data_IF_225984641496
#
_entry.id   IF_225984641496
#
_cell.length_a   1.000
_cell.length_b   1.000
_cell.length_c   1.000
_cell.angle_alpha   90.00
_cell.angle_beta   90.00
_cell.angle_gamma   90.00
#
_symmetry.space_group_name_H-M   'P 1'
#
loop_
_entity.id
_entity.type
_entity.pdbx_description
1 polymer ?
#
# COMPACT_ATOMS: atom_id res chain seq x y z
N UNK A 1 19.61 19.48 37.24
CA UNK A 1 19.44 18.06 36.87
C UNK A 1 18.15 17.86 37.73
N UNK A 2 16.56 17.62 37.41
CA UNK A 2 15.55 17.81 38.11
C UNK A 2 15.94 16.76 39.23
N UNK A 3 15.25 17.38 40.39
CA UNK A 3 14.99 16.92 42.06
C UNK A 3 15.17 15.20 41.65
N UNK A 4 15.61 14.66 42.60
CA UNK A 4 15.33 13.26 42.87
C UNK A 4 13.68 13.43 42.96
N UNK A 5 12.84 12.41 42.44
CA UNK A 5 11.70 11.52 42.53
C UNK A 5 10.52 13.24 41.83
N UNK A 6 10.73 13.55 40.76
CA UNK A 6 10.56 14.45 39.88
C UNK A 6 9.98 13.17 38.62
N UNK A 7 8.47 13.32 38.21
CA UNK A 7 8.49 12.73 36.66
C UNK A 7 9.28 12.55 35.73
N UNK A 8 10.22 14.09 35.76
CA UNK A 8 11.27 14.68 34.86
C UNK A 8 12.30 13.35 34.86
N UNK A 9 12.67 13.34 36.26
CA UNK A 9 13.64 12.42 36.41
C UNK A 9 13.41 11.04 36.36
N UNK A 10 12.64 10.73 36.65
CA UNK A 10 12.14 8.96 36.28
C UNK A 10 12.49 8.87 34.47
N UNK A 11 11.49 9.81 33.99
CA UNK A 11 10.99 9.80 32.28
C UNK A 11 12.96 9.36 31.87
N UNK A 12 13.89 10.35 31.96
CA UNK A 12 14.62 10.46 31.99
C UNK A 12 16.28 9.44 32.23
N UNK A 13 15.95 8.62 33.64
CA UNK A 13 16.41 8.01 34.34
C UNK A 13 16.34 6.51 33.81
N UNK A 14 14.80 6.59 33.32
CA UNK A 14 14.28 5.10 33.34
C UNK A 14 14.28 4.72 31.74
N UNK A 15 14.97 3.40 31.56
CA UNK A 15 14.90 2.60 30.25
C UNK A 15 14.06 2.05 29.60
N UNK A 16 12.68 1.52 30.73
CA UNK A 16 11.51 0.99 30.76
C UNK A 16 10.78 1.99 29.93
N UNK A 17 10.59 2.76 30.88
CA UNK A 17 9.76 4.05 30.79
C UNK A 17 9.99 4.81 29.86
N UNK A 18 10.92 5.21 28.69
CA UNK A 18 11.57 5.48 27.50
C UNK A 18 10.92 4.87 26.34
N UNK A 19 11.37 3.57 26.39
CA UNK A 19 10.56 2.72 25.57
C UNK A 19 9.28 2.75 25.68
N UNK A 20 8.34 2.32 26.77
CA UNK A 20 6.94 2.36 26.45
C UNK A 20 6.86 4.17 25.61
N UNK A 21 7.14 5.12 26.07
CA UNK A 21 6.86 6.27 25.77
C UNK A 21 6.76 6.22 23.92
N UNK A 22 8.17 5.72 23.64
CA UNK A 22 8.56 5.80 22.34
C UNK A 22 7.51 5.06 21.37
N UNK A 23 7.64 3.80 21.78
CA UNK A 23 6.72 3.11 21.40
C UNK A 23 5.10 3.91 20.96
N UNK A 24 4.95 3.90 22.30
CA UNK A 24 2.93 4.91 22.34
C UNK A 24 3.25 5.89 21.20
N UNK A 25 4.20 6.87 21.45
CA UNK A 25 3.97 7.57 20.11
C UNK A 25 3.93 7.17 19.10
N UNK A 26 5.10 6.24 18.96
CA UNK A 26 5.03 5.54 17.19
C UNK A 26 3.53 4.78 16.86
N UNK A 27 2.94 4.20 17.92
CA UNK A 27 1.86 3.28 17.69
C UNK A 27 0.66 4.18 17.44
N UNK A 28 0.83 5.88 18.04
CA UNK A 28 -0.47 6.78 17.96
C UNK A 28 -0.10 7.17 16.40
N UNK A 29 0.73 7.44 16.05
CA UNK A 29 1.43 8.16 14.96
C UNK A 29 0.71 7.12 13.89
N UNK A 30 1.49 6.17 14.13
CA UNK A 30 1.09 4.77 12.72
C UNK A 30 -0.57 4.53 12.70
N UNK A 31 -0.96 5.03 13.86
CA UNK A 31 -2.50 4.41 13.75
C UNK A 31 -3.65 6.03 13.08
N UNK A 32 -2.99 6.91 13.54
CA UNK A 32 -3.51 8.16 12.55
C UNK A 32 -3.28 8.27 11.16
N UNK A 33 -2.18 7.96 11.17
CA UNK A 33 -2.04 7.61 9.29
C UNK A 33 -2.67 6.35 8.87
N UNK A 34 -2.92 5.38 9.54
CA UNK A 34 -3.77 4.77 9.29
C UNK A 34 -5.22 4.53 8.70
N UNK A 35 -6.15 5.38 9.98
CA UNK A 35 -7.71 5.71 9.98
C UNK A 35 -7.13 6.43 9.11
N UNK A 36 -6.64 8.29 8.95
CA UNK A 36 -6.37 8.82 7.56
C UNK A 36 -6.54 8.35 7.02
N UNK A 37 -5.45 7.44 6.16
CA UNK A 37 -5.44 6.70 4.89
C UNK A 37 -7.04 6.03 4.05
N UNK A 38 -7.61 5.46 5.55
CA UNK A 38 -8.46 4.53 5.63
C UNK A 38 -9.80 5.77 5.27
N UNK A 39 -9.80 6.59 6.04
CA UNK A 39 -10.75 7.62 5.73
C UNK A 39 -10.63 8.18 3.91
N UNK A 40 -9.48 8.21 3.70
CA UNK A 40 -9.28 8.79 1.95
C UNK A 40 -9.33 7.88 0.82
N UNK A 41 -9.26 6.40 1.42
CA UNK A 41 -9.45 5.66 0.16
C UNK A 41 -10.71 4.66 0.52
N UNK A 42 -11.49 4.45 1.68
CA UNK A 42 -11.84 3.48 1.47
C UNK A 42 -13.84 3.90 1.45
N UNK A 43 -14.43 3.23 0.35
CA UNK A 43 -15.68 4.04 0.62
C UNK A 43 -16.61 3.57 1.84
N UNK A 44 -16.27 2.19 2.45
CA UNK A 44 -16.71 2.06 3.92
C UNK A 44 -16.62 3.21 5.14
N UNK A 45 -15.78 4.01 4.41
CA UNK A 45 -15.88 5.03 5.96
C UNK A 45 -16.74 6.17 6.60
N UNK A 46 -17.57 5.81 5.18
CA UNK A 46 -19.47 6.89 5.47
C UNK A 46 -20.26 6.01 6.46
N UNK A 47 -19.83 4.51 6.69
CA UNK A 47 -20.69 3.49 7.81
C UNK A 47 -20.21 4.06 8.93
N UNK A 48 -18.90 4.40 9.40
CA UNK A 48 -18.30 4.38 10.90
C UNK A 48 -19.11 6.59 11.46
N UNK A 49 -20.24 5.82 12.04
CA UNK A 49 -20.91 6.72 12.96
C UNK A 49 -19.86 6.87 14.29
N UNK A 50 -19.22 8.26 14.35
CA UNK A 50 -18.73 8.40 15.97
C UNK A 50 -19.13 9.25 17.10
N UNK A 51 -19.70 7.91 18.11
CA UNK A 51 -20.43 8.29 18.84
C UNK A 51 -19.64 8.71 20.53
N UNK A 52 -19.64 9.87 20.83
CA UNK A 52 -19.05 10.62 21.96
C UNK A 52 -19.39 9.66 22.51
N UNK A 53 -20.77 9.16 22.87
CA UNK A 53 -21.31 8.79 24.60
C UNK A 53 -21.37 7.22 24.01
N UNK A 54 -20.96 6.71 23.24
CA UNK A 54 -20.63 5.04 23.18
C UNK A 54 -19.50 4.97 22.36
N UNK A 55 -17.97 5.07 22.78
CA UNK A 55 -16.88 5.34 22.64
C UNK A 55 -16.34 3.77 22.55
N UNK A 56 -17.06 2.71 23.10
CA UNK A 56 -16.71 1.08 23.17
C UNK A 56 -17.64 0.82 21.66
N UNK A 57 -18.82 1.91 21.29
CA UNK A 57 -19.77 0.57 20.46
C UNK A 57 -19.12 1.35 18.89
N UNK A 58 -18.40 2.48 19.49
CA UNK A 58 -17.74 3.31 17.55
C UNK A 58 -16.84 2.83 17.55
N UNK A 59 -15.78 2.36 18.09
CA UNK A 59 -14.73 1.68 18.03
C UNK A 59 -14.93 -0.03 17.73
N UNK A 60 -16.33 -0.69 17.90
CA UNK A 60 -17.09 -2.21 17.35
C UNK A 60 -17.24 -1.67 15.55
N UNK A 61 -17.78 -0.88 15.63
CA UNK A 61 -18.21 -0.04 14.34
C UNK A 61 -16.93 0.23 13.58
N UNK A 62 -16.49 0.93 13.69
CA UNK A 62 -14.86 0.87 13.22
C UNK A 62 -14.07 -0.32 12.76
N UNK A 63 -14.42 -1.50 13.58
CA UNK A 63 -13.59 -2.39 13.07
C UNK A 63 -14.38 -3.43 12.22
N UNK A 64 -15.58 -3.30 11.89
CA UNK A 64 -16.09 -3.83 11.24
C UNK A 64 -16.28 -3.29 10.11
N UNK A 65 -15.85 -1.68 10.04
CA UNK A 65 -15.84 -1.36 8.96
C UNK A 65 -14.42 -1.49 8.08
N UNK A 66 -13.26 -1.42 8.80
CA UNK A 66 -11.98 -2.33 8.55
C UNK A 66 -11.82 -3.64 7.92
N UNK A 67 -12.70 -3.98 8.84
CA UNK A 67 -13.05 -5.72 8.39
C UNK A 67 -13.57 -5.81 6.82
N UNK A 68 -14.65 -5.48 6.69
CA UNK A 68 -15.14 -4.94 5.11
C UNK A 68 -14.56 -4.39 4.12
N UNK A 69 -13.61 -3.55 4.58
CA UNK A 69 -12.64 -2.75 3.36
C UNK A 69 -11.80 -4.46 3.22
N UNK A 70 -11.38 -4.83 4.29
CA UNK A 70 -9.97 -6.00 3.75
C UNK A 70 -10.81 -7.00 2.99
N UNK A 71 -12.38 -7.30 3.68
CA UNK A 71 -12.91 -8.31 2.21
C UNK A 71 -12.98 -7.98 1.36
N UNK A 72 -13.34 -6.29 0.58
CA UNK A 72 -13.83 -6.26 -0.80
C UNK A 72 -12.01 -6.15 -1.68
N UNK A 73 -11.28 -5.17 0.00
CA UNK A 73 -9.73 -5.87 -1.17
C UNK A 73 -9.27 -7.14 -1.40
N UNK A 74 -9.56 -7.93 -0.64
CA UNK A 74 -9.70 -9.27 -1.03
C UNK A 74 -10.52 -9.78 -1.78
N UNK A 75 -11.84 -9.75 -1.96
CA UNK A 75 -12.12 -9.97 -3.43
C UNK A 75 -11.85 -9.45 -4.49
N UNK A 76 -11.78 -7.97 -4.45
CA UNK A 76 -10.97 -7.84 -5.70
C UNK A 76 -9.67 -8.28 -6.75
N UNK A 77 -8.60 -8.66 -5.47
CA UNK A 77 -8.09 -9.33 -5.35
C UNK A 77 -7.85 -10.99 -6.37
N UNK A 78 -8.68 -11.22 -5.89
CA UNK A 78 -9.47 -12.82 -6.47
C UNK A 78 -9.62 -12.32 -7.34
N UNK A 79 -10.48 -11.74 -7.64
CA UNK A 79 -11.07 -11.30 -9.23
C UNK A 79 -10.40 -11.34 -9.90
N UNK A 80 -9.08 -10.18 -10.11
CA UNK A 80 -7.98 -10.03 -11.17
C UNK A 80 -7.06 -11.44 -11.26
N UNK A 81 -7.18 -12.32 -10.00
CA UNK A 81 -6.08 -13.55 -10.19
C UNK A 81 -7.07 -14.12 -10.71
N UNK A 82 -8.34 -14.42 -10.85
CA UNK A 82 -9.22 -15.23 -11.77
C UNK A 82 -9.06 -14.72 -13.18
N UNK A 83 -9.82 -13.47 -13.45
CA UNK A 83 -9.11 -12.88 -14.88
C UNK A 83 -7.92 -13.43 -15.37
N UNK A 84 -6.56 -13.75 -14.90
CA UNK A 84 -5.50 -14.05 -15.23
C UNK A 84 -5.32 -15.74 -15.58
N UNK A 85 -6.35 -16.16 -14.65
CA UNK A 85 -6.14 -17.57 -14.57
C UNK A 85 -6.94 -18.23 -16.06
N UNK A 86 -8.46 -17.67 -16.11
CA UNK A 86 -9.11 -17.60 -17.07
C UNK A 86 -8.56 -17.26 -18.22
N UNK A 87 -7.98 -15.97 -18.89
CA UNK A 87 -7.05 -15.60 -19.78
C UNK A 87 -5.73 -16.99 -20.37
N UNK A 88 -5.16 -17.71 -19.17
CA UNK A 88 -4.45 -19.18 -19.37
C UNK A 88 -4.45 -19.74 -20.19
N UNK A 89 -6.24 -20.28 -19.22
CA UNK A 89 -6.96 -21.59 -20.00
C UNK A 89 -7.48 -21.19 -21.16
N UNK A 90 -8.32 -20.60 -21.41
CA UNK A 90 -8.64 -19.92 -23.02
C UNK A 90 -7.34 -20.15 -23.59
N UNK A 91 -6.27 -19.30 -23.42
CA UNK A 91 -5.01 -20.03 -24.27
C UNK A 91 -4.65 -21.47 -24.55
N UNK A 92 -4.82 -21.94 -23.39
CA UNK A 92 -4.57 -23.63 -23.43
C UNK A 92 -5.69 -24.10 -24.62
N UNK A 93 -6.76 -23.95 -24.34
CA UNK A 93 -7.89 -24.21 -24.96
C UNK A 93 -7.54 -24.17 -26.85
N UNK A 94 -7.50 -22.54 -27.11
CA UNK A 94 -7.00 -22.48 -28.69
C UNK A 94 -6.01 -23.41 -28.60
N UNK A 95 -4.75 -23.30 -27.98
CA UNK A 95 -4.03 -24.63 -28.75
C UNK A 95 -4.32 -25.83 -28.53
N UNK A 96 -5.55 -26.36 -27.85
CA UNK A 96 -5.71 -27.77 -27.94
C UNK A 96 -6.64 -27.84 -29.51
N UNK A 97 -8.11 -26.54 -29.28
CA UNK A 97 -8.65 -26.76 -30.06
C UNK A 97 -7.68 -26.88 -32.05
N UNK A 98 -7.03 -25.82 -32.02
CA UNK A 98 -6.04 -25.81 -33.24
C UNK A 98 -5.00 -27.04 -33.52
N UNK A 99 -4.48 -27.82 -32.52
CA UNK A 99 -3.56 -29.59 -32.65
C UNK A 99 -2.64 -28.41 -32.74
N UNK A 100 -2.41 -27.60 -31.85
CA UNK A 100 -0.93 -27.06 -31.78
C UNK A 100 -0.33 -27.56 -30.59
N UNK A 101 -0.69 -28.26 -29.45
CA UNK A 101 -0.61 -29.42 -28.38
C UNK A 101 0.53 -30.41 -29.09
N UNK A 102 0.35 -30.48 -30.29
CA UNK A 102 1.57 -32.07 -31.12
C UNK A 102 2.34 -31.37 -31.42
N UNK A 103 2.16 -30.12 -32.05
CA UNK A 103 3.90 -29.68 -32.59
C UNK A 103 4.39 -29.12 -31.72
N UNK A 104 4.12 -29.07 -30.12
CA UNK A 104 5.28 -28.05 -29.35
C UNK A 104 5.70 -29.24 -28.11
N UNK A 105 6.13 -30.36 -28.52
CA UNK A 105 6.26 -31.50 -27.54
C UNK A 105 7.51 -31.26 -28.15
N UNK A 106 8.41 -30.92 -29.07
CA UNK A 106 9.82 -30.66 -29.05
C UNK A 106 10.21 -29.42 -29.45
N UNK A 107 10.76 -28.77 -28.28
CA UNK A 107 11.30 -27.20 -28.96
C UNK A 107 10.43 -26.14 -28.37
N UNK A 108 10.77 -25.63 -27.36
CA UNK A 108 11.31 -24.32 -26.83
C UNK A 108 10.34 -23.21 -26.97
N UNK A 109 9.43 -22.95 -24.99
CA UNK A 109 10.18 -21.69 -24.62
C UNK A 109 9.53 -21.83 -23.25
N UNK A 110 10.34 -22.25 -22.13
CA UNK A 110 10.00 -21.75 -21.04
C UNK A 110 9.27 -23.18 -19.97
N UNK A 111 10.26 -23.76 -19.41
CA UNK A 111 9.86 -25.31 -18.94
C UNK A 111 9.56 -25.55 -17.40
N UNK A 112 7.77 -25.22 -17.53
CA UNK A 112 6.91 -25.56 -16.29
C UNK A 112 5.55 -26.34 -16.62
N UNK A 113 6.29 -27.43 -17.78
CA UNK A 113 5.71 -28.88 -18.22
C UNK A 113 4.94 -29.72 -17.35
N UNK A 114 4.16 -29.74 -17.06
CA UNK A 114 3.83 -30.64 -16.10
C UNK A 114 3.78 -32.17 -17.14
N UNK A 115 4.49 -33.30 -16.27
CA UNK A 115 4.78 -34.71 -16.66
C UNK A 115 3.40 -35.05 -15.85
N UNK A 116 2.48 -34.93 -16.65
CA UNK A 116 0.94 -36.24 -16.69
C UNK A 116 1.17 -37.39 -15.90
N UNK A 117 1.68 -37.90 -14.91
CA UNK A 117 1.19 -39.10 -14.31
C UNK A 117 0.68 -39.50 -12.59
N UNK A 118 -0.70 -39.38 -12.49
CA UNK A 118 -0.86 -40.24 -11.52
C UNK A 118 -1.47 -38.94 -10.36
N UNK A 119 -2.89 -38.60 -10.41
CA UNK A 119 -3.87 -38.24 -9.82
C UNK A 119 -3.15 -37.41 -8.25
N UNK A 120 -3.46 -36.43 -8.13
CA UNK A 120 -4.41 -35.74 -7.12
C UNK A 120 -4.12 -34.09 -7.46
N UNK A 121 -5.24 -33.30 -6.87
CA UNK A 121 -5.36 -31.72 -7.14
C UNK A 121 -4.05 -31.12 -6.30
N UNK A 122 -2.91 -30.70 -6.80
CA UNK A 122 -2.27 -29.96 -5.83
C UNK A 122 -2.32 -28.67 -6.65
N UNK A 123 -2.54 -27.93 -5.53
CA UNK A 123 -3.32 -26.59 -5.30
C UNK A 123 -1.96 -25.80 -5.92
N UNK A 124 -2.59 -24.34 -6.60
CA UNK A 124 -2.23 -23.67 -7.57
C UNK A 124 -0.99 -23.41 -6.95
N UNK A 125 0.67 -23.55 -6.40
CA UNK A 125 1.34 -22.47 -5.71
C UNK A 125 1.52 -21.26 -6.67
N UNK A 126 0.79 -20.38 -6.11
CA UNK A 126 1.30 -18.84 -7.01
C UNK A 126 2.51 -19.00 -6.52
N UNK A 127 3.29 -18.87 -7.94
CA UNK A 127 5.24 -18.22 -7.38
C UNK A 127 4.71 -16.90 -7.12
N UNK A 128 4.99 -16.03 -6.08
CA UNK A 128 5.08 -14.64 -5.81
C UNK A 128 5.96 -14.32 -6.88
N UNK A 129 5.53 -13.44 -8.15
CA UNK A 129 6.42 -12.45 -8.20
C UNK A 129 6.72 -11.72 -7.55
N UNK A 130 7.87 -11.98 -7.01
CA UNK A 130 8.42 -11.05 -5.29
C UNK A 130 8.98 -9.96 -5.85
N UNK A 131 8.64 -8.49 -4.97
CA UNK A 131 9.62 -6.98 -5.15
C UNK A 131 9.73 -6.44 -6.04
N UNK A 132 9.74 -6.76 -7.26
CA UNK A 132 10.48 -5.37 -8.02
C UNK A 132 9.22 -4.20 -8.36
N UNK A 133 8.17 -4.68 -8.58
CA UNK A 133 7.29 -3.84 -8.35
C UNK A 133 7.10 -2.53 -7.26
N UNK A 134 7.25 -3.18 -6.23
CA UNK A 134 7.50 -2.47 -4.65
C UNK A 134 8.14 -2.22 -4.38
N UNK A 135 9.98 -2.27 -4.42
CA UNK A 135 10.58 -1.78 -4.61
C UNK A 135 10.67 -0.75 -5.47
N UNK A 136 10.17 -0.97 -6.64
CA UNK A 136 10.25 0.84 -7.40
C UNK A 136 9.33 1.47 -6.92
N UNK A 137 8.40 0.92 -6.35
CA UNK A 137 7.40 1.80 -5.73
C UNK A 137 8.14 2.73 -4.53
N UNK A 138 8.85 2.02 -3.32
CA UNK A 138 9.58 2.38 -2.66
C UNK A 138 10.57 3.69 -2.70
N UNK A 139 11.15 3.52 -3.64
CA UNK A 139 12.72 4.23 -4.44
C UNK A 139 11.84 5.33 -4.83
N UNK A 140 10.72 5.33 -5.76
CA UNK A 140 9.85 6.71 -5.99
C UNK A 140 9.85 7.19 -5.14
N UNK A 141 8.75 6.79 -3.77
CA UNK A 141 8.82 7.69 -2.56
C UNK A 141 9.97 8.12 -2.22
N UNK A 142 10.78 7.61 -2.23
CA UNK A 142 12.07 7.92 -1.69
C UNK A 142 12.40 9.29 -2.24
N UNK A 143 12.59 9.11 -3.87
CA UNK A 143 12.75 10.51 -4.78
C UNK A 143 12.26 11.28 -4.67
N UNK A 144 10.42 10.80 -4.31
CA UNK A 144 9.86 12.20 -4.22
C UNK A 144 9.94 12.98 -2.51
N UNK A 145 10.16 11.92 -1.78
CA UNK A 145 10.42 12.59 0.09
C UNK A 145 11.78 13.76 0.23
N UNK A 146 13.13 13.46 -0.82
CA UNK A 146 13.66 13.63 -1.05
C UNK A 146 14.06 15.22 -1.29
N UNK A 147 13.01 15.23 -3.24
CA UNK A 147 12.64 16.09 -3.63
C UNK A 147 12.26 17.35 -2.67
N UNK A 148 11.21 16.89 -1.92
CA UNK A 148 10.21 17.44 -0.89
C UNK A 148 11.43 18.61 0.13
N UNK A 149 12.13 17.63 0.44
CA UNK A 149 13.23 17.86 1.59
C UNK A 149 14.46 19.01 0.73
N UNK A 150 14.78 18.77 -0.36
CA UNK A 150 15.09 19.81 -1.03
C UNK A 150 14.70 21.04 -0.90
N UNK A 151 13.41 20.85 -1.58
CA UNK A 151 12.49 21.96 -1.67
C UNK A 151 12.41 23.39 -0.67
N UNK A 152 12.03 22.08 0.61
CA UNK A 152 11.92 22.60 1.48
C UNK A 152 13.26 23.39 2.38
N UNK A 153 14.00 22.53 2.45
CA UNK A 153 15.66 23.41 2.64
C UNK A 153 16.03 24.39 1.21
N UNK A 154 15.54 24.64 0.48
CA UNK A 154 15.96 25.84 -0.51
C UNK A 154 14.85 26.85 -0.22
N UNK A 155 13.67 26.54 0.27
CA UNK A 155 12.60 27.60 0.66
C UNK A 155 13.16 28.34 1.97
N UNK A 156 14.05 27.47 2.80
CA UNK A 156 14.29 28.00 4.29
C UNK A 156 15.38 28.67 3.88
N UNK A 157 16.43 27.99 3.22
CA UNK A 157 17.62 29.14 2.35
C UNK A 157 17.21 30.33 1.81
N UNK A 158 16.42 30.72 1.53
CA UNK A 158 15.93 31.28 0.27
C UNK A 158 14.96 32.95 1.62
N UNK A 159 13.82 32.02 2.76
CA UNK A 159 14.13 33.00 4.02
C UNK A 159 14.91 33.35 4.18
N UNK A 160 16.11 32.52 5.14
CA UNK A 160 17.18 33.02 5.85
C UNK A 160 18.10 33.93 4.98
N UNK A 161 18.29 34.30 3.48
CA UNK A 161 18.45 35.21 2.67
C UNK A 161 18.42 36.72 2.87
N UNK A 162 17.18 36.71 3.65
CA UNK A 162 16.13 37.71 3.36
C UNK A 162 15.49 38.86 2.23
N UNK A 163 15.47 37.70 1.46
CA UNK A 163 14.82 38.00 -0.39
C UNK A 163 13.40 38.36 0.33
N UNK A 164 12.58 39.21 0.48
CA UNK A 164 10.82 39.58 0.86
C UNK A 164 9.85 38.58 -0.55
N UNK A 165 9.82 37.80 0.36
CA UNK A 165 9.13 37.06 -1.09
C UNK A 165 7.91 37.99 -1.87
N UNK A 166 7.65 37.59 -2.54
CA UNK A 166 6.05 37.86 -3.24
C UNK A 166 4.93 36.75 -2.64
N UNK A 167 4.14 37.01 -2.33
CA UNK A 167 2.62 36.52 -2.65
C UNK A 167 2.05 35.40 -3.14
N UNK A 168 1.24 34.67 -2.13
CA UNK A 168 0.84 33.52 -2.40
C UNK A 168 0.70 33.08 -3.78
N UNK A 169 0.93 32.39 -4.68
CA UNK A 169 -0.40 31.85 -5.49
C UNK A 169 -0.32 29.95 -5.04
N UNK A 170 -1.37 29.62 -4.66
CA UNK A 170 -2.02 28.47 -4.42
C UNK A 170 -2.06 27.73 -5.95
N UNK A 171 -1.13 27.37 -6.39
CA UNK A 171 -1.21 26.50 -7.85
C UNK A 171 -1.86 25.12 -7.23
N UNK A 172 -3.03 25.32 -7.94
CA UNK A 172 -4.04 23.82 -8.09
C UNK A 172 -3.19 22.95 -8.90
N UNK A 173 -3.00 21.73 -7.94
CA UNK A 173 -2.32 20.96 -8.84
C UNK A 173 -3.48 20.63 -9.81
N UNK A 174 -3.41 20.74 -11.19
CA UNK A 174 -3.89 19.96 -12.25
C UNK A 174 -3.25 19.10 -12.73
N UNK A 175 -4.26 17.97 -11.86
CA UNK A 175 -3.68 16.32 -13.15
C UNK A 175 -3.33 16.59 -14.42
N UNK A 176 -1.87 16.42 -15.16
CA UNK A 176 -2.36 15.73 -16.45
C UNK A 176 -2.75 14.75 -16.87
N UNK A 177 -4.23 15.17 -17.66
CA UNK A 177 -5.12 14.29 -18.36
C UNK A 177 -4.51 13.58 -19.16
N UNK A 178 -4.77 11.77 -19.20
CA UNK A 178 -4.44 10.78 -19.95
C UNK A 178 -4.37 10.68 -20.93
N UNK A 179 -3.77 11.52 -22.25
CA UNK A 179 -3.78 11.45 -23.42
C UNK A 179 -3.92 9.62 -24.00
N UNK A 180 -5.11 9.62 -24.24
CA UNK A 180 -5.18 8.00 -25.09
C UNK A 180 -4.66 7.90 -26.40
N UNK A 181 -3.52 8.16 -26.45
CA UNK A 181 -2.78 7.46 -27.93
C UNK A 181 -3.90 6.24 -28.49
N UNK A 182 -4.65 6.00 -29.63
CA UNK A 182 -5.57 5.22 -29.87
C UNK A 182 -4.12 4.27 -31.24
N UNK A 183 -4.44 3.32 -30.92
CA UNK A 183 -3.94 2.53 -31.88
C UNK A 183 -4.73 1.64 -32.52
N UNK A 184 -4.73 2.23 -33.95
CA UNK A 184 -5.01 1.17 -34.53
C UNK A 184 -3.49 0.67 -34.86
#
# INVERSE_FOLDING_TARGET
MPPPNTFAHTILTSRVLHFYVSMGILITLAATVSIRNFLATSPFAANVRWEWLHPYESTQLFLVAVREHTEDQSRRVAEMRRRKVEDVELRGEYRKAHGLEKTGNEGGFGGWGVKKSGREPVAPVVQESKGDWVEEQIRRAEEEAAALVEGAEREKAAVEKGEAGPETVVAVVETPAKEKKGWW
#
